data_IF_101533282628
#
_entry.id   IF_101533282628
#
_cell.length_a   1.000
_cell.length_b   1.000
_cell.length_c   1.000
_cell.angle_alpha   90.00
_cell.angle_beta   90.00
_cell.angle_gamma   90.00
#
_symmetry.space_group_name_H-M   'P 1'
#
loop_
_entity.id
_entity.type
_entity.pdbx_description
1 polymer ?
#
# COMPACT_ATOMS: atom_id res chain seq x y z
N UNK A 1 1.87 -6.24 38.66
CA UNK A 1 3.01 -7.18 38.94
C UNK A 1 3.80 -7.26 38.14
N UNK A 2 5.09 -6.79 37.66
CA UNK A 2 5.83 -7.00 36.48
C UNK A 2 6.99 -7.95 37.81
N UNK A 3 6.30 -9.38 37.22
CA UNK A 3 7.11 -10.38 37.97
C UNK A 3 8.63 -10.47 36.52
N UNK A 4 9.33 -10.48 37.70
CA UNK A 4 10.98 -10.72 37.60
C UNK A 4 11.18 -11.72 35.86
N UNK A 5 11.67 -10.80 34.78
CA UNK A 5 12.04 -11.55 33.83
C UNK A 5 13.27 -11.45 34.03
N UNK A 6 14.54 -13.26 33.64
CA UNK A 6 15.47 -13.80 33.68
C UNK A 6 16.05 -12.41 33.17
N UNK A 7 17.72 -12.60 33.24
CA UNK A 7 18.39 -11.83 32.35
C UNK A 7 18.90 -11.97 31.18
N UNK A 8 19.06 -11.22 30.14
CA UNK A 8 18.76 -11.64 28.62
C UNK A 8 19.99 -12.85 28.12
N UNK A 9 19.28 -13.57 27.30
CA UNK A 9 19.50 -14.71 26.37
C UNK A 9 20.02 -14.01 25.04
N UNK A 10 20.09 -12.91 25.04
CA UNK A 10 20.86 -12.32 23.25
C UNK A 10 22.15 -11.98 22.87
N UNK A 11 22.65 -13.21 23.76
CA UNK A 11 24.37 -12.77 23.43
C UNK A 11 24.68 -14.25 23.12
N UNK A 12 24.02 -15.47 22.83
CA UNK A 12 24.87 -16.35 21.94
C UNK A 12 25.88 -16.09 21.22
N UNK A 13 27.39 -16.55 21.48
CA UNK A 13 28.17 -16.04 19.96
C UNK A 13 27.34 -16.41 18.87
N UNK A 14 27.96 -15.72 17.99
CA UNK A 14 27.07 -15.63 16.42
C UNK A 14 28.09 -17.20 15.95
N UNK A 15 27.04 -18.08 15.46
CA UNK A 15 27.85 -19.35 15.08
C UNK A 15 28.83 -18.87 14.00
N UNK A 16 29.83 -19.49 13.86
CA UNK A 16 30.84 -18.97 12.89
C UNK A 16 31.39 -20.46 12.51
N UNK A 17 31.44 -21.12 12.85
CA UNK A 17 31.82 -22.74 12.07
C UNK A 17 31.13 -22.87 11.04
N UNK A 18 31.37 -23.14 9.62
CA UNK A 18 30.92 -23.04 8.08
C UNK A 18 29.71 -24.33 8.42
N UNK A 19 30.11 -25.46 8.90
CA UNK A 19 29.27 -26.80 8.35
C UNK A 19 28.04 -26.69 8.84
N UNK A 20 27.91 -25.98 10.66
CA UNK A 20 26.97 -25.45 11.39
C UNK A 20 26.01 -24.42 10.26
N UNK A 21 27.05 -23.60 9.65
CA UNK A 21 25.99 -22.75 9.06
C UNK A 21 25.16 -23.30 7.76
N UNK A 22 25.94 -23.86 7.20
CA UNK A 22 25.31 -24.30 6.10
C UNK A 22 24.44 -25.25 6.53
N UNK A 23 24.07 -25.66 7.51
CA UNK A 23 23.13 -27.34 8.67
C UNK A 23 21.74 -26.06 8.82
N UNK A 24 21.96 -24.89 9.05
CA UNK A 24 21.15 -23.86 9.81
C UNK A 24 20.77 -23.09 8.30
N UNK A 25 21.43 -23.01 7.23
CA UNK A 25 20.82 -22.45 5.91
C UNK A 25 20.04 -23.41 5.35
N UNK A 26 20.10 -24.51 4.80
CA UNK A 26 19.17 -25.69 4.45
C UNK A 26 18.09 -26.21 5.01
N UNK A 27 18.19 -25.89 6.74
CA UNK A 27 17.03 -25.33 7.00
C UNK A 27 16.00 -25.00 7.65
N UNK A 28 16.33 -23.58 7.71
CA UNK A 28 15.91 -22.58 8.10
C UNK A 28 15.72 -21.38 6.88
N UNK A 29 15.93 -21.47 5.51
CA UNK A 29 15.61 -20.97 4.28
C UNK A 29 14.53 -21.63 4.27
N UNK A 30 13.53 -20.60 3.99
CA UNK A 30 12.10 -20.69 3.36
C UNK A 30 12.07 -20.08 1.73
N UNK A 31 11.34 -21.38 0.83
CA UNK A 31 11.18 -20.81 -0.26
C UNK A 31 9.88 -20.89 -0.75
N UNK A 32 9.71 -19.84 -1.77
CA UNK A 32 8.02 -19.65 -2.29
C UNK A 32 8.59 -20.07 -3.82
N UNK A 33 8.68 -21.16 -4.29
CA UNK A 33 9.13 -21.39 -5.78
C UNK A 33 8.24 -20.58 -6.96
N UNK A 34 7.29 -20.65 -6.62
CA UNK A 34 6.62 -19.68 -7.72
C UNK A 34 6.72 -17.94 -7.95
N UNK A 35 6.50 -17.48 -6.55
CA UNK A 35 6.85 -16.23 -6.14
C UNK A 35 8.58 -15.62 -6.65
N UNK A 36 9.24 -16.54 -6.54
CA UNK A 36 10.59 -16.48 -6.64
C UNK A 36 11.05 -15.83 -5.62
N UNK A 37 10.56 -16.40 -4.18
CA UNK A 37 10.69 -15.39 -2.95
C UNK A 37 11.73 -16.33 -1.88
N UNK A 38 12.89 -15.90 -1.21
CA UNK A 38 13.53 -16.78 -0.38
C UNK A 38 13.72 -15.82 1.00
N UNK A 39 13.43 -16.13 1.63
CA UNK A 39 13.74 -15.88 3.32
C UNK A 39 14.96 -16.58 4.08
N UNK A 40 15.78 -15.87 3.81
CA UNK A 40 16.85 -16.64 4.63
C UNK A 40 17.17 -15.93 6.43
N UNK A 41 16.59 -16.88 7.41
CA UNK A 41 16.64 -16.64 8.78
C UNK A 41 17.71 -17.11 9.38
N UNK A 42 18.75 -18.14 8.56
CA UNK A 42 19.63 -18.63 9.37
C UNK A 42 20.72 -17.98 10.24
N UNK A 43 21.15 -16.95 9.98
CA UNK A 43 22.04 -15.23 10.86
C UNK A 43 21.58 -15.13 11.49
N UNK A 44 19.98 -15.27 11.89
CA UNK A 44 19.38 -14.44 12.98
C UNK A 44 20.22 -14.93 14.55
N UNK A 45 20.05 -16.49 14.63
CA UNK A 45 20.89 -17.57 15.85
C UNK A 45 19.82 -17.63 16.57
N UNK A 46 18.73 -17.55 16.50
CA UNK A 46 17.94 -17.99 17.54
C UNK A 46 17.80 -19.57 17.84
N UNK A 47 17.92 -20.00 18.83
CA UNK A 47 17.84 -21.70 19.49
C UNK A 47 16.63 -22.62 19.16
N UNK A 48 16.41 -23.14 19.62
CA UNK A 48 15.47 -24.43 19.35
C UNK A 48 14.65 -24.54 20.65
N UNK A 49 14.93 -24.37 21.93
CA UNK A 49 14.75 -23.37 23.04
C UNK A 49 13.78 -22.24 23.09
N UNK A 50 14.36 -21.50 22.10
CA UNK A 50 13.53 -20.17 21.85
C UNK A 50 12.28 -20.43 21.22
N UNK A 51 12.32 -21.43 20.41
CA UNK A 51 11.15 -22.06 19.14
C UNK A 51 10.22 -22.49 19.78
N UNK A 52 10.72 -23.00 20.37
CA UNK A 52 9.98 -23.92 21.28
C UNK A 52 8.86 -23.00 22.50
N UNK A 53 9.52 -21.86 23.36
CA UNK A 53 8.85 -21.23 23.99
C UNK A 53 8.13 -20.64 22.78
N UNK A 54 8.26 -20.08 21.86
CA UNK A 54 7.19 -19.19 20.75
C UNK A 54 6.21 -19.51 20.22
N UNK A 55 6.42 -21.34 20.28
CA UNK A 55 5.39 -21.97 19.52
C UNK A 55 4.15 -21.65 19.69
N UNK A 56 3.54 -21.47 21.09
CA UNK A 56 2.37 -21.38 21.40
C UNK A 56 1.58 -20.03 21.44
N UNK A 57 3.06 -19.25 21.53
CA UNK A 57 2.46 -17.89 21.29
C UNK A 57 1.97 -17.56 19.43
N UNK A 58 2.65 -18.05 18.60
CA UNK A 58 2.49 -18.45 17.68
C UNK A 58 1.07 -18.64 17.23
N UNK A 59 1.23 -19.50 17.50
CA UNK A 59 -0.45 -20.61 17.23
C UNK A 59 -1.40 -19.86 17.70
N UNK A 60 -1.36 -18.65 18.84
CA UNK A 60 -2.39 -18.12 19.30
C UNK A 60 -2.30 -16.84 18.08
N UNK A 61 -1.13 -16.18 17.76
CA UNK A 61 -1.15 -15.19 17.01
C UNK A 61 -1.90 -15.67 15.31
N UNK A 62 -1.74 -17.40 14.77
CA UNK A 62 -2.36 -17.33 14.00
C UNK A 62 -3.69 -17.77 14.05
N UNK A 63 -4.09 -18.02 15.09
CA UNK A 63 -5.53 -18.41 15.56
C UNK A 63 -6.59 -16.88 15.44
N UNK A 64 -6.00 -15.72 15.94
CA UNK A 64 -5.99 -14.51 15.81
C UNK A 64 -6.50 -13.40 14.77
N UNK A 65 -5.40 -14.08 13.62
CA UNK A 65 -5.15 -13.22 12.42
C UNK A 65 -6.37 -13.88 11.78
N UNK A 66 -6.72 -15.41 11.95
CA UNK A 66 -7.92 -16.06 11.21
C UNK A 66 -9.49 -15.17 11.77
N UNK A 67 -9.38 -14.88 13.07
CA UNK A 67 -10.33 -14.29 13.20
C UNK A 67 -10.63 -12.65 12.71
N UNK A 68 -9.34 -12.05 12.57
CA UNK A 68 -9.60 -10.68 12.20
C UNK A 68 -10.23 -10.97 10.30
N UNK A 69 -9.10 -12.24 9.75
CA UNK A 69 -9.71 -11.90 8.68
C UNK A 69 -11.32 -12.40 8.14
N UNK A 70 -11.83 -13.38 9.20
CA UNK A 70 -13.34 -13.64 9.01
C UNK A 70 -14.13 -11.99 9.54
N UNK A 71 -13.41 -11.17 9.72
CA UNK A 71 -13.92 -9.58 9.93
C UNK A 71 -14.11 -9.50 11.67
N UNK A 72 -13.55 -10.29 12.46
CA UNK A 72 -13.81 -9.40 13.82
C UNK A 72 -12.99 -7.74 13.77
N UNK A 73 -13.55 -7.69 14.97
CA UNK A 73 -12.94 -5.81 15.16
C UNK A 73 -11.95 -5.82 16.01
N UNK A 74 -11.26 -5.83 14.96
CA UNK A 74 -9.87 -5.32 15.49
C UNK A 74 -9.19 -4.22 16.38
N UNK A 75 -9.85 -3.17 16.05
CA UNK A 75 -9.82 -2.09 17.11
C UNK A 75 -11.24 -1.68 18.11
N UNK A 76 -11.48 -2.41 19.52
CA UNK A 76 -12.13 -1.95 19.84
C UNK A 76 -13.01 -0.35 20.02
N UNK A 77 -11.70 0.51 19.88
CA UNK A 77 -11.86 1.64 20.10
C UNK A 77 -12.44 2.61 18.97
N UNK A 78 -11.97 2.18 18.10
CA UNK A 78 -13.14 2.77 16.65
C UNK A 78 -13.95 2.13 16.52
N UNK A 79 -14.07 0.40 17.10
CA UNK A 79 -15.24 -0.43 16.40
C UNK A 79 -15.37 -0.92 15.16
N UNK A 80 -13.99 -0.59 14.39
CA UNK A 80 -13.50 -1.21 12.78
C UNK A 80 -12.96 -2.55 12.82
N UNK A 81 -13.27 -3.26 11.64
CA UNK A 81 -12.63 -4.27 10.70
C UNK A 81 -11.54 -4.06 10.58
N UNK A 82 -10.55 -5.02 10.20
CA UNK A 82 -9.37 -5.15 8.92
C UNK A 82 -9.49 -5.37 8.04
N UNK A 83 -9.51 -4.94 6.75
CA UNK A 83 -10.06 -5.85 5.53
C UNK A 83 -9.56 -5.93 4.81
N UNK A 84 -8.28 -5.40 4.76
CA UNK A 84 -7.40 -5.32 3.43
C UNK A 84 -6.86 -6.31 3.26
N UNK A 85 -6.95 -7.65 3.54
CA UNK A 85 -6.74 -8.99 2.53
C UNK A 85 -8.29 -9.22 1.39
N UNK A 86 -9.16 -8.69 2.00
CA UNK A 86 -10.41 -8.65 1.28
C UNK A 86 -10.68 -8.09 -0.13
N UNK A 87 -9.19 -6.94 -0.12
CA UNK A 87 -9.02 -6.09 -1.65
C UNK A 87 -8.64 -7.28 -2.69
N UNK A 88 -7.26 -8.17 -2.33
CA UNK A 88 -6.89 -8.53 -3.10
C UNK A 88 -7.49 -10.50 -3.18
N UNK A 89 -8.15 -10.65 -2.41
CA UNK A 89 -8.86 -12.15 -2.64
C UNK A 89 -10.68 -11.47 -2.07
N UNK A 90 -11.54 -10.47 -3.11
CA UNK A 90 -12.98 -10.48 -2.79
C UNK A 90 -13.82 -12.04 -2.08
N UNK A 91 -12.97 -13.32 -2.32
CA UNK A 91 -13.60 -14.21 -1.76
C UNK A 91 -13.95 -14.53 -0.30
N UNK A 92 -13.07 -14.13 -0.04
CA UNK A 92 -12.81 -14.30 1.94
C UNK A 92 -13.47 -12.86 2.36
N UNK A 93 -14.57 -11.65 1.51
CA UNK A 93 -15.10 -10.47 2.02
C UNK A 93 -16.29 -11.63 3.52
N UNK A 94 -16.86 -10.74 4.82
CA UNK A 94 -17.94 -11.11 5.17
C UNK A 94 -19.26 -11.55 5.12
N UNK A 95 -19.17 -10.44 3.71
CA UNK A 95 -20.54 -10.86 2.92
C UNK A 95 -20.72 -10.53 1.99
N UNK A 96 -21.18 -10.92 0.89
CA UNK A 96 -21.39 -10.71 -0.85
C UNK A 96 -21.68 -9.34 -0.93
N UNK A 97 -22.23 -8.39 -0.52
CA UNK A 97 -21.93 -7.00 -0.26
C UNK A 97 -20.59 -6.36 -0.49
N UNK A 98 -19.94 -6.53 0.20
CA UNK A 98 -18.70 -6.32 0.75
C UNK A 98 -17.70 -6.68 -0.61
N UNK A 99 -17.63 -8.15 -0.86
CA UNK A 99 -17.10 -8.81 -1.68
C UNK A 99 -17.67 -7.97 -3.29
N UNK A 100 -18.62 -7.86 -4.00
CA UNK A 100 -19.28 -6.94 -4.73
C UNK A 100 -18.64 -5.94 -5.18
N UNK A 101 -18.87 -4.76 -4.09
CA UNK A 101 -18.05 -3.43 -4.15
C UNK A 101 -16.62 -3.81 -3.89
N UNK A 102 -15.68 -3.95 -3.69
CA UNK A 102 -14.68 -4.46 -3.99
C UNK A 102 -14.01 -5.22 -5.14
N UNK A 103 -15.20 -6.03 -6.08
CA UNK A 103 -14.72 -6.35 -7.37
C UNK A 103 -15.65 -5.54 -8.26
N UNK A 104 -16.54 -4.67 -8.09
CA UNK A 104 -16.83 -3.66 -8.85
C UNK A 104 -16.17 -2.20 -8.89
N UNK A 105 -15.16 -1.90 -7.78
CA UNK A 105 -14.14 -0.98 -7.47
C UNK A 105 -13.17 -1.55 -8.53
N UNK A 106 -12.48 -2.69 -8.49
CA UNK A 106 -11.52 -3.10 -9.01
C UNK A 106 -11.70 -2.65 -10.93
N UNK A 107 -13.15 -3.22 -11.50
CA UNK A 107 -14.00 -3.46 -12.98
C UNK A 107 -13.69 -1.86 -12.98
N UNK A 108 -14.29 -0.86 -12.17
CA UNK A 108 -14.08 0.70 -12.46
C UNK A 108 -13.22 0.96 -12.94
N UNK A 109 -11.95 0.87 -11.95
CA UNK A 109 -10.69 1.35 -11.93
C UNK A 109 -9.83 1.11 -13.39
N UNK A 110 -9.87 -0.05 -14.02
CA UNK A 110 -9.35 -0.75 -15.02
C UNK A 110 -10.39 -0.29 -16.08
N UNK A 111 -11.54 0.07 -15.89
CA UNK A 111 -12.62 0.59 -17.24
C UNK A 111 -11.97 2.25 -17.45
N UNK A 112 -12.30 2.94 -15.99
CA UNK A 112 -11.49 4.62 -16.25
C UNK A 112 -10.13 4.40 -16.82
N UNK A 113 -9.42 4.09 -16.43
CA UNK A 113 -8.01 3.84 -16.78
C UNK A 113 -7.87 3.51 -18.09
N UNK A 114 -8.76 2.65 -18.82
CA UNK A 114 -8.66 2.42 -20.38
C UNK A 114 -8.98 3.45 -20.99
N UNK A 115 -10.31 4.20 -20.29
CA UNK A 115 -11.10 5.37 -21.10
C UNK A 115 -9.83 6.57 -21.05
N UNK A 116 -9.25 6.99 -19.79
CA UNK A 116 -8.04 7.86 -19.77
C UNK A 116 -7.06 7.75 -20.91
N UNK A 117 -6.31 6.55 -20.66
CA UNK A 117 -5.20 5.70 -21.69
C UNK A 117 -5.47 6.13 -23.44
N UNK A 118 -6.43 5.37 -23.71
CA UNK A 118 -7.29 5.17 -25.07
C UNK A 118 -7.56 7.05 -25.64
N UNK A 119 -7.65 7.86 -24.59
CA UNK A 119 -8.41 9.24 -24.78
C UNK A 119 -9.55 9.34 -25.29
N UNK A 120 -10.23 8.37 -24.62
CA UNK A 120 -11.92 8.70 -25.00
C UNK A 120 -12.40 9.46 -23.86
N UNK A 121 -11.87 9.55 -22.50
CA UNK A 121 -12.14 10.77 -21.74
C UNK A 121 -10.77 11.38 -21.92
N UNK A 122 -10.50 12.89 -22.31
CA UNK A 122 -9.52 13.67 -22.76
C UNK A 122 -9.70 15.21 -21.78
N UNK A 123 -8.59 15.72 -22.12
CA UNK A 123 -8.71 17.17 -20.69
C UNK A 123 -9.05 17.79 -22.16
N UNK A 124 -10.30 18.69 -21.52
CA UNK A 124 -10.78 19.83 -22.43
C UNK A 124 -9.50 20.53 -23.43
N UNK A 125 -8.67 21.11 -23.16
CA UNK A 125 -7.89 21.98 -23.55
C UNK A 125 -6.35 21.25 -23.81
N UNK A 126 -5.73 20.28 -24.14
CA UNK A 126 -4.69 19.84 -24.44
C UNK A 126 -4.67 19.80 -26.01
N UNK A 127 -3.09 20.09 -26.26
CA UNK A 127 -3.24 19.96 -27.79
C UNK A 127 -2.80 18.27 -28.36
N UNK A 128 -2.24 17.68 -27.05
CA UNK A 128 -1.89 16.17 -27.54
C UNK A 128 -2.88 15.41 -27.27
N UNK A 129 -4.84 15.65 -26.88
CA UNK A 129 -5.31 15.39 -26.85
C UNK A 129 -5.58 13.93 -25.89
N UNK A 130 -4.98 14.02 -25.04
CA UNK A 130 -5.03 13.15 -24.13
C UNK A 130 -4.09 13.28 -23.11
N UNK A 131 -4.59 12.73 -21.37
CA UNK A 131 -3.95 13.23 -20.35
C UNK A 131 -2.52 12.29 -20.81
N UNK A 132 -1.46 13.37 -20.12
CA UNK A 132 -0.09 12.25 -20.14
C UNK A 132 0.69 12.85 -18.90
N UNK A 133 0.32 13.38 -17.79
CA UNK A 133 0.48 13.63 -16.53
C UNK A 133 -0.71 13.17 -15.23
N UNK A 134 0.22 12.63 -14.32
CA UNK A 134 -0.80 12.64 -13.15
C UNK A 134 -0.44 13.85 -12.12
N UNK A 135 -1.40 14.35 -11.06
CA UNK A 135 -0.79 15.22 -10.12
C UNK A 135 -1.83 14.42 -9.07
N UNK A 136 -1.04 13.59 -8.01
CA UNK A 136 -1.59 12.62 -6.87
C UNK A 136 -1.31 13.12 -5.84
N UNK A 137 -2.31 14.19 -4.82
CA UNK A 137 -2.58 15.01 -4.03
C UNK A 137 -3.13 14.09 -2.22
N UNK A 138 -2.07 13.34 -1.72
CA UNK A 138 -2.26 12.93 -0.83
C UNK A 138 -1.23 12.85 0.26
N UNK A 139 -1.22 12.30 1.90
CA UNK A 139 -0.23 12.74 2.76
C UNK A 139 -0.01 11.27 3.61
N UNK A 140 0.55 10.89 3.44
CA UNK A 140 0.92 9.49 4.73
C UNK A 140 0.32 8.24 3.40
N UNK A 141 -0.25 7.24 4.37
CA UNK A 141 -0.44 5.91 3.55
C UNK A 141 -1.48 6.48 2.58
N UNK A 142 -1.74 7.80 1.70
CA UNK A 142 -2.21 8.12 1.02
C UNK A 142 -1.64 8.49 -0.54
N UNK A 143 0.10 8.46 0.36
CA UNK A 143 0.70 8.79 -1.05
C UNK A 143 2.23 7.80 -0.92
N UNK A 144 2.53 7.65 0.17
CA UNK A 144 4.25 6.83 0.03
C UNK A 144 3.85 4.75 -0.81
N UNK A 145 2.84 4.71 -0.17
CA UNK A 145 2.24 3.67 -1.03
C UNK A 145 2.87 3.42 -2.76
N UNK A 146 1.87 4.41 -3.45
CA UNK A 146 1.69 4.76 -4.80
C UNK A 146 3.16 5.40 -5.51
N UNK A 147 3.51 6.40 -4.43
CA UNK A 147 5.11 6.49 -4.34
C UNK A 147 6.09 5.31 -4.91
N UNK A 148 5.82 4.47 -3.51
CA UNK A 148 6.73 3.24 -3.63
C UNK A 148 6.36 2.72 -5.12
N UNK A 149 4.99 2.42 -5.45
CA UNK A 149 4.80 1.26 -6.07
C UNK A 149 5.08 1.47 -7.71
N UNK A 150 4.99 2.79 -7.93
CA UNK A 150 5.23 3.98 -9.29
C UNK A 150 7.00 3.52 -9.88
N UNK A 151 7.66 3.93 -8.50
CA UNK A 151 9.07 3.77 -8.24
C UNK A 151 9.70 1.97 -8.86
N UNK A 152 8.87 1.61 -8.45
CA UNK A 152 9.18 0.23 -8.11
C UNK A 152 8.85 -0.59 -9.77
N UNK A 153 7.62 -0.16 -10.10
CA UNK A 153 6.84 -1.07 -10.99
C UNK A 153 6.49 -0.30 -12.32
N UNK A 154 6.92 0.84 -12.20
CA UNK A 154 6.29 1.67 -13.50
C UNK A 154 6.93 1.24 -14.62
N UNK A 155 7.07 1.49 -16.08
CA UNK A 155 7.68 1.35 -17.20
C UNK A 155 8.08 2.79 -17.54
N UNK A 156 9.70 2.31 -18.21
CA UNK A 156 10.29 3.31 -18.41
C UNK A 156 9.44 4.64 -19.30
N UNK A 157 9.01 4.20 -19.87
CA UNK A 157 7.65 5.49 -20.86
C UNK A 157 6.06 4.72 -20.22
N UNK A 158 5.96 5.60 -19.00
CA UNK A 158 4.46 5.03 -18.47
C UNK A 158 3.66 5.69 -19.70
N UNK A 159 2.51 5.32 -19.69
CA UNK A 159 1.32 6.37 -21.06
C UNK A 159 0.80 7.79 -19.91
N UNK A 160 0.98 7.54 -18.40
CA UNK A 160 0.85 8.98 -17.90
C UNK A 160 1.77 8.93 -16.44
N UNK A 161 2.80 9.99 -16.41
CA UNK A 161 3.92 10.12 -15.31
C UNK A 161 3.15 10.91 -14.34
N UNK A 162 3.76 10.11 -12.75
CA UNK A 162 2.81 10.95 -11.97
C UNK A 162 4.05 11.68 -11.28
N UNK A 163 3.34 12.68 -10.73
CA UNK A 163 3.99 13.50 -9.21
C UNK A 163 2.72 13.71 -8.31
N UNK A 164 3.87 13.64 -7.09
CA UNK A 164 2.93 13.68 -5.75
C UNK A 164 3.22 14.87 -5.25
N UNK A 165 2.37 15.37 -4.44
CA UNK A 165 1.99 16.60 -3.12
C UNK A 165 1.19 15.75 -1.87
N UNK A 166 2.25 15.90 -1.45
CA UNK A 166 2.57 14.64 -0.26
C UNK A 166 2.89 16.07 1.26
N UNK A 167 3.41 16.84 0.90
CA UNK A 167 3.69 18.09 2.02
C UNK A 167 2.80 19.40 2.14
N UNK A 168 2.44 19.84 3.45
CA UNK A 168 1.75 21.21 3.34
C UNK A 168 2.90 22.35 3.35
N UNK A 169 3.68 22.00 2.68
CA UNK A 169 5.05 23.39 2.41
C UNK A 169 4.52 23.98 0.85
N UNK A 170 4.33 25.51 0.94
CA UNK A 170 3.62 26.03 0.27
C UNK A 170 4.89 26.45 -1.04
N UNK A 171 6.04 26.12 -0.69
CA UNK A 171 6.93 26.29 -1.95
C UNK A 171 7.40 25.14 -2.47
N UNK A 172 7.13 23.58 -1.72
CA UNK A 172 7.36 22.74 -2.17
C UNK A 172 5.40 22.43 -3.14
N UNK A 173 4.43 22.93 -3.02
CA UNK A 173 3.60 22.76 -3.91
C UNK A 173 3.62 23.80 -5.31
N UNK A 174 4.12 24.88 -5.14
CA UNK A 174 4.62 26.08 -6.03
C UNK A 174 5.09 24.63 -6.95
N UNK A 175 6.10 24.55 -6.64
CA UNK A 175 7.44 23.83 -7.06
C UNK A 175 6.81 22.60 -8.32
N UNK A 176 6.26 21.99 -7.63
CA UNK A 176 5.78 20.83 -8.59
C UNK A 176 4.37 21.53 -9.44
N UNK A 177 3.89 22.51 -9.50
CA UNK A 177 3.05 22.94 -10.36
C UNK A 177 3.94 23.80 -11.20
N UNK A 178 4.32 24.61 -10.51
CA UNK A 178 5.53 25.41 -11.85
C UNK A 178 6.30 24.30 -12.96
N UNK A 179 6.91 23.07 -12.53
CA UNK A 179 7.39 21.89 -13.24
C UNK A 179 6.35 21.66 -13.68
N UNK A 180 4.84 21.52 -13.87
CA UNK A 180 4.17 21.21 -15.06
C UNK A 180 4.29 21.99 -15.76
N UNK A 181 3.77 23.30 -15.66
CA UNK A 181 3.60 24.07 -16.89
C UNK A 181 2.53 24.41 -17.59
N UNK A 182 2.83 23.65 -18.93
CA UNK A 182 2.18 23.82 -20.15
C UNK A 182 1.41 22.26 -19.69
N UNK A 183 2.18 21.39 -19.33
CA UNK A 183 1.56 20.02 -19.22
C UNK A 183 0.51 19.56 -17.97
N UNK A 184 0.48 21.08 -17.00
CA UNK A 184 -0.81 21.50 -16.31
C UNK A 184 -2.21 21.22 -17.26
N UNK A 185 -2.31 21.32 -18.50
CA UNK A 185 -3.74 21.45 -19.48
C UNK A 185 -4.24 19.92 -19.91
N UNK A 186 -2.78 18.99 -19.40
CA UNK A 186 -2.67 17.72 -19.70
C UNK A 186 -2.70 16.45 -18.54
N UNK A 187 -2.83 16.90 -16.59
CA UNK A 187 -2.75 16.51 -15.96
C UNK A 187 -3.89 16.12 -15.44
N UNK A 188 -3.84 14.92 -15.23
CA UNK A 188 -5.16 14.03 -14.05
C UNK A 188 -5.04 14.71 -12.61
N UNK A 189 -5.63 15.12 -11.52
CA UNK A 189 -5.14 15.19 -10.85
C UNK A 189 -6.44 14.35 -9.60
N UNK A 190 -5.33 13.63 -8.90
CA UNK A 190 -6.14 12.69 -8.30
C UNK A 190 -6.28 13.10 -6.69
N UNK A 191 -7.41 13.10 -6.13
CA UNK A 191 -7.23 13.91 -4.82
C UNK A 191 -7.41 12.63 -3.89
N UNK A 192 -6.81 12.12 -2.69
CA UNK A 192 -7.20 11.33 -2.02
C UNK A 192 -6.98 11.65 -0.31
N UNK A 193 -8.41 11.54 0.01
CA UNK A 193 -8.45 11.80 1.48
C UNK A 193 -9.82 11.14 2.29
N UNK A 194 -9.24 10.04 3.03
CA UNK A 194 -10.20 9.54 3.38
C UNK A 194 -11.65 10.24 4.12
N UNK A 195 -11.47 11.04 4.80
CA UNK A 195 -12.44 11.96 5.58
C UNK A 195 -12.46 12.99 4.68
N UNK A 196 -11.83 13.20 3.81
CA UNK A 196 -12.07 14.50 2.84
C UNK A 196 -11.64 15.61 3.67
N UNK A 197 -11.18 15.58 4.85
CA UNK A 197 -10.81 16.69 5.62
C UNK A 197 -9.46 16.93 6.42
N UNK A 198 -8.62 16.07 5.77
CA UNK A 198 -6.84 16.43 6.17
C UNK A 198 -6.55 17.82 5.41
N UNK A 199 -6.44 18.28 6.49
CA UNK A 199 -5.88 19.82 5.89
C UNK A 199 -4.80 19.81 5.05
N UNK A 200 -3.47 19.12 4.99
CA UNK A 200 -2.92 19.15 4.10
C UNK A 200 -3.14 18.59 2.76
N UNK A 201 -3.76 17.64 2.26
CA UNK A 201 -4.80 17.58 1.62
C UNK A 201 -5.79 18.33 0.44
N UNK A 202 -6.39 18.96 1.47
CA UNK A 202 -7.52 20.15 1.33
C UNK A 202 -6.24 21.04 1.01
N UNK A 203 -5.31 21.93 1.58
CA UNK A 203 -4.78 23.17 1.05
C UNK A 203 -3.76 22.44 -0.31
N UNK A 204 -3.25 21.40 -0.79
CA UNK A 204 -2.71 21.31 -2.19
C UNK A 204 -3.99 21.30 -3.18
N UNK A 205 -5.21 20.48 -2.63
CA UNK A 205 -6.25 20.89 -3.68
C UNK A 205 -6.52 22.60 -4.04
N UNK A 206 -6.78 22.99 -2.55
CA UNK A 206 -7.25 24.63 -3.05
C UNK A 206 -6.40 25.49 -3.43
N UNK A 207 -4.61 25.05 -3.80
CA UNK A 207 -3.65 25.68 -4.69
C UNK A 207 -3.61 25.07 -5.46
N UNK A 208 -3.80 24.23 -6.17
CA UNK A 208 -3.84 23.57 -7.38
C UNK A 208 -5.11 23.58 -8.12
N UNK A 209 -6.32 24.14 -7.68
CA UNK A 209 -7.71 24.59 -7.88
C UNK A 209 -7.25 25.97 -8.38
N UNK A 210 -6.68 26.64 -7.78
CA UNK A 210 -6.03 27.99 -7.73
C UNK A 210 -5.28 28.38 -9.10
N UNK A 211 -4.04 27.04 -9.21
CA UNK A 211 -3.02 27.40 -10.45
C UNK A 211 -4.34 26.76 -11.83
N UNK A 212 -5.19 26.30 -11.38
CA UNK A 212 -5.89 25.46 -12.59
C UNK A 212 -6.98 27.24 -13.26
N UNK A 213 -7.58 27.87 -12.30
CA UNK A 213 -8.50 29.20 -12.49
C UNK A 213 -7.24 29.97 -13.28
N UNK A 214 -6.10 29.94 -12.39
CA UNK A 214 -4.88 31.08 -13.03
C UNK A 214 -4.73 30.69 -14.62
N UNK A 215 -5.01 29.62 -14.96
CA UNK A 215 -4.51 28.59 -16.28
C UNK A 215 -5.71 28.72 -17.18
N UNK A 216 -7.06 29.48 -17.05
CA UNK A 216 -8.01 29.08 -17.03
C UNK A 216 -8.15 27.95 -17.59
N UNK A 217 -8.50 27.01 -16.73
CA UNK A 217 -8.65 25.42 -17.16
C UNK A 217 -10.01 25.09 -16.03
N UNK A 218 -10.91 24.16 -15.99
CA UNK A 218 -11.80 23.49 -15.79
C UNK A 218 -11.22 22.54 -14.92
N UNK A 219 -11.23 22.52 -13.36
CA UNK A 219 -10.73 21.76 -12.34
C UNK A 219 -11.81 20.66 -12.64
N UNK A 220 -13.09 20.27 -12.94
CA UNK A 220 -13.88 19.35 -12.84
C UNK A 220 -13.61 18.53 -13.87
N UNK A 221 -12.93 18.91 -15.24
CA UNK A 221 -12.39 18.12 -16.10
C UNK A 221 -11.34 17.31 -16.41
N UNK A 222 -10.49 17.64 -15.13
CA UNK A 222 -9.16 16.67 -14.57
C UNK A 222 -9.25 16.17 -13.42
N UNK A 223 -9.76 16.44 -12.39
CA UNK A 223 -10.18 15.95 -11.06
C UNK A 223 -11.14 14.92 -10.74
N UNK A 224 -10.28 14.09 -9.95
CA UNK A 224 -10.93 12.70 -9.26
C UNK A 224 -10.41 12.56 -8.26
N UNK A 225 -11.64 12.05 -7.42
CA UNK A 225 -11.57 11.99 -5.77
C UNK A 225 -11.69 10.34 -5.69
N UNK A 226 -10.35 10.01 -4.47
CA UNK A 226 -10.68 9.01 -4.11
C UNK A 226 -11.00 8.84 -2.35
N UNK A 227 -12.03 8.45 -1.84
CA UNK A 227 -12.68 9.01 -0.42
C UNK A 227 -13.43 7.98 0.19
N UNK A 228 -13.74 8.13 0.98
CA UNK A 228 -15.10 7.17 1.60
C UNK A 228 -16.18 8.43 0.98
N UNK A 229 -17.27 7.59 0.87
CA UNK A 229 -18.85 7.93 0.26
C UNK A 229 -19.18 9.05 1.86
N UNK A 230 -19.91 9.77 1.13
CA UNK A 230 -20.42 10.92 1.79
C UNK A 230 -19.50 11.80 2.38
N UNK A 231 -18.44 11.49 2.39
CA UNK A 231 -17.06 12.59 3.05
C UNK A 231 -17.45 13.48 2.81
N UNK A 232 -16.45 14.71 3.05
CA UNK A 232 -16.42 16.29 2.53
C UNK A 232 -16.08 16.31 1.05
N UNK A 233 -15.09 15.68 0.80
CA UNK A 233 -14.39 15.65 -0.69
C UNK A 233 -15.31 15.00 -1.71
N UNK A 234 -15.75 13.60 -1.36
CA UNK A 234 -16.98 13.26 -1.42
C UNK A 234 -18.20 13.90 -2.21
N UNK A 235 -18.61 14.65 -1.17
CA UNK A 235 -19.72 15.95 -1.94
C UNK A 235 -18.88 16.52 -2.71
N UNK A 236 -17.72 17.39 -2.40
CA UNK A 236 -17.34 18.22 -3.34
C UNK A 236 -17.23 18.14 -4.84
N UNK A 237 -16.58 16.74 -4.67
CA UNK A 237 -16.12 16.10 -6.23
C UNK A 237 -18.00 16.33 -6.86
N UNK A 238 -18.71 15.58 -6.38
CA UNK A 238 -20.26 15.14 -6.17
C UNK A 238 -20.81 16.78 -6.61
N UNK A 239 -20.85 17.42 -6.49
CA UNK A 239 -20.73 19.01 -6.40
C UNK A 239 -20.33 19.62 -7.37
N UNK A 240 -19.12 19.54 -7.66
CA UNK A 240 -18.28 20.25 -8.96
C UNK A 240 -18.60 19.80 -9.60
N UNK A 241 -18.88 18.39 -10.13
CA UNK A 241 -18.69 17.28 -11.56
C UNK A 241 -17.93 17.08 -11.46
N UNK A 242 -16.79 16.61 -11.11
CA UNK A 242 -15.11 16.06 -11.50
C UNK A 242 -15.83 14.64 -12.16
N UNK A 243 -14.20 14.32 -12.79
CA UNK A 243 -14.54 13.06 -13.38
C UNK A 243 -15.14 12.04 -13.24
N UNK A 244 -14.70 11.54 -11.81
CA UNK A 244 -15.14 10.62 -11.33
C UNK A 244 -14.21 10.69 -10.01
N UNK A 245 -15.31 9.77 -8.93
CA UNK A 245 -15.15 9.08 -7.72
C UNK A 245 -14.70 7.61 -7.23
N UNK A 246 -13.62 7.42 -6.91
CA UNK A 246 -13.30 5.86 -6.30
C UNK A 246 -13.84 6.12 -4.61
N UNK A 247 -14.29 5.03 -4.32
CA UNK A 247 -14.37 4.78 -2.71
C UNK A 247 -13.47 3.96 -2.30
N UNK A 248 -13.36 4.51 -1.02
CA UNK A 248 -12.24 4.46 0.53
C UNK A 248 -13.05 3.92 1.50
N UNK A 249 -13.23 2.30 1.65
CA UNK A 249 -13.83 1.54 2.53
C UNK A 249 -12.83 2.06 4.27
N UNK A 250 -13.94 2.30 5.02
CA UNK A 250 -13.63 2.32 6.29
C UNK A 250 -12.55 1.47 7.41
N UNK A 251 -13.00 0.10 6.86
CA UNK A 251 -11.88 -1.17 7.12
C UNK A 251 -10.77 -1.06 6.79
N UNK A 252 -10.66 -0.37 5.98
CA UNK A 252 -9.03 0.11 5.45
C UNK A 252 -8.58 1.28 5.82
N UNK A 253 -7.29 0.77 6.11
CA UNK A 253 -6.49 1.66 6.80
C UNK A 253 -5.69 2.31 5.95
N UNK A 254 -5.33 3.63 6.57
CA UNK A 254 -4.27 4.27 5.67
C UNK A 254 -3.21 3.62 5.15
N UNK A 255 -2.32 3.07 6.36
CA UNK A 255 -1.15 1.85 5.95
C UNK A 255 -1.49 0.90 5.07
N UNK A 256 -2.07 0.46 5.14
CA UNK A 256 -2.80 -0.91 4.33
C UNK A 256 -3.88 -0.26 2.95
N UNK A 257 -3.45 0.78 2.31
CA UNK A 257 -4.40 1.44 1.65
C UNK A 257 -4.32 1.26 -0.06
N UNK A 258 -2.82 0.27 -0.41
CA UNK A 258 -1.93 0.67 -1.71
C UNK A 258 -3.11 -0.40 -2.37
N UNK A 259 -3.64 -1.35 -1.97
CA UNK A 259 -3.89 -2.21 -2.83
C UNK A 259 -5.85 -2.44 -2.82
N UNK A 260 -5.91 -0.62 -2.39
CA UNK A 260 -7.27 -0.12 -2.75
C UNK A 260 -7.27 0.89 -4.04
N UNK A 261 -8.51 1.28 -4.36
CA UNK A 261 -8.26 2.68 -5.01
C UNK A 261 -7.29 3.51 -5.05
N UNK A 262 -6.64 3.89 -3.63
CA UNK A 262 -5.66 4.84 -3.50
C UNK A 262 -4.02 4.00 -4.50
N UNK A 263 -4.16 2.90 -4.56
CA UNK A 263 -2.99 2.82 -5.82
C UNK A 263 -3.00 2.03 -6.12
N UNK A 264 -4.40 1.29 -6.78
CA UNK A 264 -4.52 0.72 -8.44
C UNK A 264 -5.02 1.95 -9.08
N UNK A 265 -5.41 2.87 -8.82
CA UNK A 265 -5.83 3.72 -9.98
C UNK A 265 -4.79 4.09 -10.63
N UNK A 266 -3.99 5.01 -10.05
CA UNK A 266 -2.44 5.69 -10.01
C UNK A 266 -1.34 4.38 -10.95
N UNK A 267 -1.60 3.50 -10.69
CA UNK A 267 -0.88 1.91 -11.33
C UNK A 267 -1.53 1.72 -12.62
N UNK A 268 -2.56 1.50 -12.26
CA UNK A 268 -3.14 1.39 -13.73
C UNK A 268 -2.92 2.44 -14.86
N UNK A 269 -3.18 3.61 -14.40
CA UNK A 269 -2.63 4.70 -15.44
C UNK A 269 -1.33 4.66 -15.88
N UNK A 270 -0.55 4.69 -14.84
CA UNK A 270 1.24 4.39 -15.07
C UNK A 270 1.01 3.09 -16.22
N UNK A 271 0.40 2.34 -16.73
CA UNK A 271 -0.07 0.73 -17.28
C UNK A 271 0.82 -0.35 -16.30
N UNK A 272 0.95 -0.23 -15.07
CA UNK A 272 0.58 -1.27 -14.28
C UNK A 272 0.03 -2.55 -14.48
N UNK A 273 0.20 -3.32 -14.24
CA UNK A 273 -1.01 -4.44 -14.08
C UNK A 273 -1.24 -4.82 -12.77
N UNK A 274 -2.30 -4.07 -12.27
CA UNK A 274 -3.01 -4.19 -11.48
C UNK A 274 -4.15 -5.39 -11.02
N UNK A 275 -4.16 -6.59 -11.67
CA UNK A 275 -4.54 -7.53 -11.59
C UNK A 275 -3.51 -8.74 -11.10
N UNK A 276 -2.41 -8.13 -12.20
CA UNK A 276 -1.19 -9.15 -11.27
C UNK A 276 -0.47 -8.50 -9.77
N UNK A 277 -0.87 -7.27 -9.28
CA UNK A 277 -0.43 -6.56 -8.21
C UNK A 277 -1.19 -7.47 -7.05
N UNK A 278 -2.57 -7.57 -7.44
CA UNK A 278 -3.57 -8.36 -6.31
C UNK A 278 -3.22 -9.66 -6.37
N UNK A 279 -2.88 -10.22 -7.65
CA UNK A 279 -2.84 -11.70 -7.82
C UNK A 279 -1.61 -12.19 -6.67
N UNK A 280 -0.35 -11.78 -7.10
CA UNK A 280 1.07 -11.17 -5.94
C UNK A 280 0.42 -11.32 -4.59
N UNK A 281 0.21 -10.40 -3.99
CA UNK A 281 -0.43 -10.05 -2.95
C UNK A 281 -1.51 -11.02 -1.99
N UNK A 282 -2.34 -11.93 -2.89
CA UNK A 282 -2.97 -12.62 -2.23
C UNK A 282 -2.01 -14.02 -2.25
N UNK A 283 -1.61 -14.58 -3.23
CA UNK A 283 -0.95 -15.58 -2.94
C UNK A 283 -0.09 -15.09 -1.75
N UNK A 284 0.83 -14.28 -1.46
CA UNK A 284 1.32 -13.78 0.15
C UNK A 284 0.77 -14.02 1.18
N UNK A 285 -0.84 -13.93 1.28
CA UNK A 285 -1.56 -13.88 1.94
C UNK A 285 -1.87 -15.63 2.21
N UNK A 286 -1.93 -16.19 1.19
CA UNK A 286 -1.74 -18.06 1.41
C UNK A 286 -0.56 -18.22 2.24
N UNK A 287 0.10 -17.73 1.52
CA UNK A 287 1.64 -18.46 2.49
C UNK A 287 1.71 -17.88 3.59
N UNK A 288 1.15 -16.19 4.05
CA UNK A 288 1.41 -16.16 5.45
C UNK A 288 0.18 -17.26 6.05
N UNK A 289 -0.64 -17.57 6.35
CA UNK A 289 -2.05 -18.02 6.62
C UNK A 289 -1.38 -19.79 6.75
N UNK A 290 0.06 -20.28 6.71
CA UNK A 290 0.73 -21.41 6.92
C UNK A 290 0.00 -21.49 8.44
N UNK A 291 -0.19 -22.31 9.50
CA UNK A 291 0.32 -22.28 10.96
C UNK A 291 1.20 -22.67 11.25
N UNK A 292 2.35 -23.35 10.56
CA UNK A 292 3.67 -24.27 10.41
C UNK A 292 4.71 -23.35 10.81
N UNK A 293 5.25 -22.81 11.75
CA UNK A 293 6.25 -21.38 11.93
C UNK A 293 7.35 -21.59 10.64
N UNK A 294 7.87 -22.76 10.66
CA UNK A 294 8.80 -23.04 9.23
C UNK A 294 8.72 -22.87 8.28
N UNK A 295 7.44 -23.00 7.99
CA UNK A 295 6.80 -22.85 6.42
C UNK A 295 5.96 -21.51 6.39
N UNK A 296 6.14 -20.58 6.96
CA UNK A 296 5.77 -19.56 7.08
C UNK A 296 6.10 -18.06 7.34
N UNK A 297 6.76 -17.09 6.16
CA UNK A 297 7.69 -16.30 5.55
C UNK A 297 7.20 -15.52 6.75
N UNK A 298 6.09 -15.06 7.20
CA UNK A 298 5.47 -13.34 8.26
C UNK A 298 6.01 -14.14 9.63
N UNK A 299 5.68 -15.84 9.76
CA UNK A 299 6.58 -15.44 11.34
C UNK A 299 7.78 -15.99 11.41
N UNK A 300 8.80 -15.91 10.32
CA UNK A 300 10.03 -16.40 10.57
C UNK A 300 10.47 -15.19 10.64
N UNK A 301 10.05 -14.03 9.81
CA UNK A 301 10.71 -12.38 9.92
C UNK A 301 9.95 -11.91 11.50
N UNK A 302 9.04 -12.21 11.93
CA UNK A 302 8.15 -11.64 12.83
C UNK A 302 9.12 -12.39 14.43
N UNK A 303 9.20 -13.83 14.38
CA UNK A 303 10.16 -14.35 15.51
C UNK A 303 11.77 -13.90 15.07
N UNK A 304 12.10 -13.54 14.35
CA UNK A 304 13.69 -13.13 13.71
C UNK A 304 13.80 -11.66 14.74
N UNK A 305 13.06 -10.85 14.55
CA UNK A 305 12.85 -9.22 14.81
C UNK A 305 12.11 -9.33 16.22
N UNK A 306 11.26 -10.66 17.02
CA UNK A 306 11.29 -10.68 18.44
C UNK A 306 12.72 -11.13 19.18
N UNK A 307 13.59 -12.46 18.65
CA UNK A 307 14.94 -12.45 18.65
C UNK A 307 15.60 -11.59 19.22
N UNK A 308 15.69 -10.39 17.67
CA UNK A 308 16.65 -9.59 17.92
C UNK A 308 16.46 -8.43 18.43
N UNK A 309 15.21 -8.54 19.14
CA UNK A 309 14.64 -6.99 19.84
C UNK A 309 14.23 -7.66 21.54
N UNK A 310 14.21 -8.57 21.81
CA UNK A 310 13.30 -9.13 23.18
C UNK A 310 11.51 -8.44 22.89
N UNK A 311 11.45 -8.38 21.56
CA UNK A 311 9.97 -7.87 21.29
C UNK A 311 9.32 -6.43 22.16
N UNK A 312 11.21 -5.46 22.34
CA UNK A 312 10.99 -3.92 22.79
C UNK A 312 11.83 -3.14 21.30
N UNK A 313 11.54 -2.21 21.24
CA UNK A 313 11.60 -0.84 20.60
C UNK A 313 13.18 -0.92 20.96
N UNK A 314 13.98 -1.81 21.05
CA UNK A 314 15.14 -1.35 21.62
C UNK A 314 16.39 -1.27 19.97
N UNK A 315 15.67 -1.59 19.14
CA UNK A 315 16.79 -1.20 18.10
C UNK A 315 16.37 -0.82 16.59
N UNK A 316 16.96 -0.37 15.90
CA UNK A 316 16.32 -0.18 14.60
C UNK A 316 16.20 -0.89 13.55
N UNK A 317 15.49 -1.07 12.89
CA UNK A 317 15.45 -2.00 11.77
C UNK A 317 15.79 -1.44 10.28
N UNK A 318 17.02 -2.00 9.80
CA UNK A 318 17.66 -1.58 8.51
C UNK A 318 17.26 -2.36 7.04
N UNK A 319 16.12 -1.27 5.95
CA UNK A 319 15.33 -2.19 4.91
C UNK A 319 16.78 -1.96 4.23
N UNK A 320 17.68 -3.09 3.93
CA UNK A 320 18.86 -2.26 2.81
C UNK A 320 17.85 -3.18 1.47
N UNK A 321 17.60 -1.95 0.50
CA UNK A 321 17.29 -2.94 -1.08
C UNK A 321 19.06 -3.07 -2.19
N UNK A 322 19.13 -4.04 -2.27
CA UNK A 322 19.95 -4.09 -3.26
C UNK A 322 19.89 -4.16 -4.99
N UNK A 323 18.84 -3.50 -5.36
CA UNK A 323 18.60 -3.55 -6.52
C UNK A 323 17.78 -2.01 -6.56
N UNK A 324 18.46 -1.22 -7.99
CA UNK A 324 17.60 0.17 -7.82
C UNK A 324 15.84 -0.56 -8.33
N UNK A 325 15.47 0.29 -8.06
CA UNK A 325 14.00 0.10 -8.50
C UNK A 325 13.68 0.47 -9.56
N UNK A 326 13.86 -0.25 -10.88
CA UNK A 326 13.93 -0.68 -12.34
C UNK A 326 14.17 -2.05 -13.06
N UNK A 327 13.27 -2.34 -13.17
CA UNK A 327 12.88 -3.64 -13.70
C UNK A 327 13.06 -4.99 -13.45
N UNK A 328 12.72 -5.78 -13.45
CA UNK A 328 12.59 -7.18 -14.24
C UNK A 328 11.84 -7.54 -15.31
#
# INVERSE_FOLDING_TARGET
PLASRAPAQGGGAVEKDPIKLWDRYVEWLYQHKQLGLFVDVSRMGFTDDFLQRMEPLMQRAFVAMGELEKGAIANPDEGRMVGHYWLRDPGLAPNSFLRTKIEKTVDHILAFSQDIVSGKIKPPSSQVGRFTQILSIGIGGSSLGPQFVSEALAPDNPPLKIRFIDNTDPAGIDHQIAQLGEELKSTLVIVISKSGGTPETRNGLLEVQKAFRDAGLDFSKQGVAITQENSLLDNTARIEGWLDRFPMFDWVGGRTSELSAVGLLPAALQGIDVKEMLVGAALMDEETRNTVVKENPAALLALSWYWATDGIGSKVCGLLRYNFCRGF
#
